data_IF_475374154644
#
_entry.id   IF_475374154644
#
_cell.length_a   1.000
_cell.length_b   1.000
_cell.length_c   1.000
_cell.angle_alpha   90.00
_cell.angle_beta   90.00
_cell.angle_gamma   90.00
#
_symmetry.space_group_name_H-M   'P 1'
#
loop_
_entity.id
_entity.type
_entity.pdbx_description
1 polymer ?
#
# COMPACT_ATOMS: atom_id res chain seq x y z
N UNK A 1 -11.76 3.10 -11.82
CA UNK A 1 -13.14 3.08 -11.45
C UNK A 1 -13.31 2.12 -10.40
N UNK A 2 -14.23 2.69 -9.03
CA UNK A 2 -14.12 2.49 -7.83
C UNK A 2 -14.95 0.66 -7.61
N UNK A 3 -15.11 0.06 -9.02
CA UNK A 3 -16.22 -1.07 -9.10
C UNK A 3 -15.49 -2.32 -8.21
N UNK A 4 -14.36 -2.12 -7.31
CA UNK A 4 -13.84 -3.18 -6.25
C UNK A 4 -14.38 -3.02 -4.81
N UNK A 5 -15.30 -2.00 -4.55
CA UNK A 5 -15.94 -1.47 -3.06
C UNK A 5 -17.24 -2.05 -2.95
N UNK A 6 -17.67 -2.18 -1.64
CA UNK A 6 -18.78 -2.85 -1.68
C UNK A 6 -19.97 -2.14 -2.02
N UNK A 7 -21.14 -2.55 -2.74
CA UNK A 7 -22.57 -1.75 -3.09
C UNK A 7 -22.53 -2.11 -4.54
N UNK A 8 -22.23 -1.37 -5.30
CA UNK A 8 -22.02 -1.52 -6.65
C UNK A 8 -21.33 -2.69 -7.28
N UNK A 9 -20.58 -3.18 -6.52
CA UNK A 9 -19.75 -4.51 -7.07
C UNK A 9 -19.89 -5.36 -7.84
N UNK A 10 -20.94 -5.81 -6.89
CA UNK A 10 -22.44 -7.08 -7.87
C UNK A 10 -22.19 -7.13 -9.18
N UNK A 11 -22.60 -6.23 -10.12
CA UNK A 11 -22.27 -5.76 -11.61
C UNK A 11 -21.14 -5.88 -11.97
N UNK A 12 -19.75 -5.35 -11.66
CA UNK A 12 -18.63 -5.52 -11.75
C UNK A 12 -18.01 -6.91 -11.86
N UNK A 13 -18.23 -7.24 -10.36
CA UNK A 13 -18.01 -8.40 -10.44
C UNK A 13 -18.47 -10.09 -11.04
N UNK A 14 -19.74 -10.03 -11.66
CA UNK A 14 -20.86 -10.52 -11.95
C UNK A 14 -20.56 -10.49 -13.90
N UNK A 15 -19.81 -9.46 -14.07
CA UNK A 15 -19.51 -9.10 -15.68
C UNK A 15 -18.41 -9.74 -15.74
N UNK A 16 -17.59 -9.34 -14.69
CA UNK A 16 -16.16 -9.55 -14.97
C UNK A 16 -15.63 -11.26 -14.53
N UNK A 17 -16.57 -11.87 -14.17
CA UNK A 17 -16.48 -13.68 -13.96
C UNK A 17 -17.08 -13.92 -15.48
N UNK A 18 -17.96 -13.66 -16.07
CA UNK A 18 -18.60 -13.97 -17.10
C UNK A 18 -17.33 -13.39 -18.41
N UNK A 19 -16.30 -12.83 -18.20
CA UNK A 19 -14.99 -12.48 -19.59
C UNK A 19 -13.98 -12.91 -19.29
N UNK A 20 -13.85 -13.76 -17.67
CA UNK A 20 -12.62 -14.27 -17.68
C UNK A 20 -13.08 -14.88 -15.96
N UNK A 21 -11.43 -15.15 -15.95
CA UNK A 21 -11.17 -16.03 -14.74
C UNK A 21 -10.45 -14.79 -14.07
N UNK A 22 -11.62 -14.36 -12.81
CA UNK A 22 -11.21 -12.47 -11.92
C UNK A 22 -11.50 -13.37 -10.74
N UNK A 23 -11.16 -12.98 -9.54
CA UNK A 23 -11.31 -13.36 -8.43
C UNK A 23 -11.09 -12.21 -7.40
N UNK A 24 -11.90 -11.94 -6.62
CA UNK A 24 -11.99 -11.00 -5.77
C UNK A 24 -11.70 -11.02 -4.28
N UNK A 25 -10.59 -10.24 -3.65
CA UNK A 25 -9.97 -10.37 -2.57
C UNK A 25 -10.12 -9.90 -1.63
N UNK A 26 -10.00 -9.72 -0.58
CA UNK A 26 -10.10 -9.31 0.92
C UNK A 26 -8.56 -8.89 1.53
N UNK A 27 -7.58 -8.31 0.86
CA UNK A 27 -6.38 -8.60 1.41
C UNK A 27 -6.58 -7.63 2.67
N UNK A 28 -5.85 -8.24 3.59
CA UNK A 28 -5.07 -8.16 5.15
C UNK A 28 -4.47 -7.06 5.11
N UNK A 29 -4.48 -5.89 4.58
CA UNK A 29 -3.64 -4.57 4.44
C UNK A 29 -4.63 -3.11 4.82
N UNK A 30 -3.86 -2.06 4.91
CA UNK A 30 -4.50 -1.29 5.53
C UNK A 30 -3.47 0.14 4.69
N UNK A 31 -4.07 1.24 3.68
CA UNK A 31 -4.81 0.70 2.62
C UNK A 31 -5.40 -0.18 2.22
N UNK A 32 -6.21 -0.26 1.67
CA UNK A 32 -6.44 -1.02 0.10
C UNK A 32 -6.80 -2.38 0.64
N UNK A 33 -7.85 -2.82 1.22
CA UNK A 33 -8.52 -4.11 1.65
C UNK A 33 -8.79 -4.86 0.34
N UNK A 34 -9.63 -3.76 -0.44
CA UNK A 34 -10.32 -4.59 -1.63
C UNK A 34 -9.31 -4.69 -2.66
N UNK A 35 -8.98 -5.92 -3.63
CA UNK A 35 -8.48 -6.39 -4.81
C UNK A 35 -8.97 -7.06 -5.40
N UNK A 36 -9.26 -6.83 -7.21
CA UNK A 36 -9.68 -8.10 -8.04
C UNK A 36 -8.31 -8.37 -8.84
N UNK A 37 -8.34 -9.58 -9.16
CA UNK A 37 -6.80 -10.05 -9.79
C UNK A 37 -7.64 -11.43 -10.57
N UNK A 38 -7.07 -11.16 -12.39
CA UNK A 38 -7.19 -12.19 -12.51
C UNK A 38 -6.87 -12.43 -13.89
N UNK A 39 -7.75 -12.96 -15.05
CA UNK A 39 -7.69 -13.37 -16.49
C UNK A 39 -7.97 -12.92 -17.06
N UNK A 40 -8.30 -11.83 -18.49
CA UNK A 40 -9.78 -11.50 -19.38
C UNK A 40 -8.80 -11.78 -21.14
N UNK A 41 -9.29 -13.19 -21.38
CA UNK A 41 -9.03 -13.48 -22.44
C UNK A 41 -7.45 -13.78 -21.99
N UNK A 42 -6.63 -13.01 -23.00
CA UNK A 42 -5.43 -13.12 -22.79
C UNK A 42 -4.25 -11.85 -21.86
N UNK A 43 -5.60 -11.17 -21.61
CA UNK A 43 -4.98 -9.69 -20.92
C UNK A 43 -5.05 -10.26 -19.00
N UNK A 44 -3.91 -9.68 -18.34
CA UNK A 44 -3.83 -9.88 -17.02
C UNK A 44 -4.60 -8.20 -16.83
N UNK A 45 -5.76 -9.01 -15.25
CA UNK A 45 -6.79 -7.92 -14.93
C UNK A 45 -5.82 -7.99 -14.00
N UNK A 46 -6.14 -6.21 -13.21
CA UNK A 46 -6.05 -5.94 -11.67
C UNK A 46 -7.22 -4.83 -11.39
N UNK A 47 -7.97 -5.06 -10.76
CA UNK A 47 -8.88 -4.13 -10.14
C UNK A 47 -8.79 -3.36 -8.53
N UNK A 48 -8.51 -2.24 -8.63
CA UNK A 48 -7.84 -1.51 -7.91
C UNK A 48 -9.03 -1.02 -6.87
N UNK A 49 -8.71 -0.78 -5.61
CA UNK A 49 -9.78 0.12 -4.61
C UNK A 49 -9.97 1.46 -5.26
N UNK A 50 -11.07 2.40 -5.11
CA UNK A 50 -11.20 3.70 -5.66
C UNK A 50 -10.53 4.82 -4.85
N UNK A 51 -10.42 4.14 -3.65
CA UNK A 51 -9.85 5.53 -3.07
C UNK A 51 -8.28 6.19 -3.20
N UNK A 52 -8.21 6.88 -3.83
CA UNK A 52 -6.61 7.27 -4.34
C UNK A 52 -5.25 6.86 -3.87
N UNK A 53 -5.31 7.03 -2.51
CA UNK A 53 -4.34 6.68 -1.60
C UNK A 53 -4.90 5.11 -1.65
N UNK A 54 -5.64 4.34 -1.53
CA UNK A 54 -5.56 2.72 -1.91
C UNK A 54 -5.31 2.39 -3.18
N UNK A 55 -5.98 3.17 -4.54
CA UNK A 55 -5.07 2.89 -5.58
C UNK A 55 -3.52 2.49 -5.33
N UNK A 56 -2.71 3.89 -4.99
CA UNK A 56 -1.45 3.74 -5.19
C UNK A 56 -0.76 2.68 -4.20
N UNK A 57 -1.00 2.58 -3.01
CA UNK A 57 -0.29 1.53 -1.87
C UNK A 57 -0.73 0.09 -2.99
N UNK A 58 -1.57 -0.26 -2.92
CA UNK A 58 -2.02 -1.08 -4.18
C UNK A 58 -1.45 -1.45 -5.30
N UNK A 59 -1.21 -0.24 -6.16
CA UNK A 59 0.01 -0.46 -7.02
C UNK A 59 1.15 -0.64 -6.74
N UNK A 60 1.75 0.28 -6.03
CA UNK A 60 2.85 0.05 -5.97
C UNK A 60 3.67 -1.59 -4.90
N UNK A 61 2.82 -1.64 -4.74
CA UNK A 61 2.76 -3.30 -3.87
C UNK A 61 2.57 -4.53 -4.10
N UNK A 62 2.03 -4.54 -5.47
CA UNK A 62 1.51 -5.61 -6.08
C UNK A 62 1.63 -5.37 -7.71
N UNK A 63 0.81 -4.51 -8.03
CA UNK A 63 1.15 -4.29 -9.59
C UNK A 63 2.10 -4.10 -10.23
N UNK A 64 2.88 -2.99 -9.83
CA UNK A 64 4.32 -3.03 -10.40
C UNK A 64 5.41 -4.00 -10.10
N UNK A 65 5.15 -4.94 -9.23
CA UNK A 65 5.74 -5.68 -9.43
C UNK A 65 5.30 -6.98 -10.43
N UNK A 66 3.84 -6.82 -10.69
CA UNK A 66 3.95 -8.25 -11.53
C UNK A 66 4.23 -6.84 -13.30
N UNK A 67 3.98 -6.06 -13.66
CA UNK A 67 4.11 -5.00 -14.51
C UNK A 67 5.52 -5.35 -14.95
N UNK A 68 6.64 -5.51 -14.13
CA UNK A 68 8.28 -5.59 -14.06
C UNK A 68 8.59 -7.13 -14.97
N UNK A 69 7.79 -7.56 -14.12
CA UNK A 69 7.81 -9.55 -13.97
C UNK A 69 7.29 -9.68 -15.81
N UNK A 70 6.49 -9.01 -15.86
CA UNK A 70 5.36 -9.57 -17.42
C UNK A 70 6.72 -8.25 -18.19
N UNK A 71 7.23 -7.35 -18.18
CA UNK A 71 8.20 -6.91 -19.20
C UNK A 71 9.66 -7.41 -19.42
N UNK A 72 9.37 -8.62 -18.42
CA UNK A 72 11.18 -10.05 -18.82
C UNK A 72 12.22 -8.89 -17.41
N UNK A 73 11.84 -8.06 -16.69
CA UNK A 73 12.42 -7.48 -15.62
C UNK A 73 12.56 -8.59 -14.36
N UNK A 74 13.47 -8.33 -13.67
CA UNK A 74 13.56 -9.39 -12.16
C UNK A 74 13.54 -8.17 -11.32
N UNK A 75 11.84 -8.08 -10.13
CA UNK A 75 11.23 -7.28 -9.28
C UNK A 75 11.88 -6.14 -8.74
N UNK A 76 12.22 -5.57 -8.38
CA UNK A 76 13.17 -4.61 -8.02
C UNK A 76 13.25 -4.93 -6.73
N UNK A 77 14.39 -5.02 -6.06
CA UNK A 77 14.09 -5.08 -4.21
C UNK A 77 13.96 -3.82 -3.54
N UNK A 78 12.59 -4.17 -2.88
CA UNK A 78 12.37 -2.36 -2.53
C UNK A 78 13.78 -2.49 -1.04
N UNK A 79 14.27 -0.87 -0.86
CA UNK A 79 14.77 -0.89 -0.28
C UNK A 79 14.05 -0.91 1.26
N UNK A 80 14.33 -1.44 2.02
CA UNK A 80 14.17 -0.84 3.75
C UNK A 80 14.47 -0.65 4.98
N UNK A 81 14.31 0.36 5.15
CA UNK A 81 15.07 0.87 6.33
C UNK A 81 14.63 1.12 8.01
N UNK A 82 15.49 1.19 8.77
CA UNK A 82 15.28 1.17 10.39
C UNK A 82 15.09 2.83 10.61
N UNK A 83 14.16 3.47 11.09
CA UNK A 83 13.86 4.07 11.66
C UNK A 83 13.11 4.65 13.00
N UNK A 84 13.74 5.59 13.63
CA UNK A 84 13.19 6.00 14.79
C UNK A 84 12.17 6.88 14.73
N UNK A 85 10.98 6.39 15.05
CA UNK A 85 9.31 7.11 15.38
C UNK A 85 9.77 8.50 16.09
N UNK A 86 9.14 9.63 15.35
CA UNK A 86 8.95 10.70 16.15
C UNK A 86 8.04 10.83 16.66
N UNK A 87 6.77 10.27 16.28
CA UNK A 87 5.75 9.93 16.23
C UNK A 87 5.01 8.62 17.22
N UNK A 88 3.65 8.59 17.82
CA UNK A 88 3.10 7.73 18.68
C UNK A 88 2.59 7.57 17.25
N UNK A 89 2.37 6.07 17.01
CA UNK A 89 1.96 5.53 15.65
C UNK A 89 0.77 4.20 16.30
N UNK A 90 -0.93 4.73 16.03
CA UNK A 90 -1.49 4.24 16.30
C UNK A 90 -2.29 3.12 15.43
N UNK A 91 -2.47 1.76 15.53
CA UNK A 91 -2.60 0.66 14.76
C UNK A 91 -3.65 -0.29 15.51
N UNK A 92 -4.51 -0.90 15.03
CA UNK A 92 -5.08 -1.99 15.35
C UNK A 92 -5.13 -3.03 15.06
N UNK A 93 -4.27 -4.49 15.78
CA UNK A 93 -4.06 -5.53 15.13
C UNK A 93 -4.59 -6.68 13.58
N UNK A 94 -4.20 -7.18 13.04
CA UNK A 94 -5.09 -8.20 12.08
C UNK A 94 -5.07 -7.69 11.06
N UNK A 95 -4.82 -6.69 10.69
CA UNK A 95 -3.97 -6.40 9.10
C UNK A 95 -2.31 -5.49 9.56
N UNK A 96 -1.83 -5.63 7.75
CA UNK A 96 -0.81 -4.46 7.58
C UNK A 96 -1.06 -3.52 7.50
N UNK A 97 -0.14 -2.45 7.64
CA UNK A 97 -0.75 -1.14 7.31
C UNK A 97 0.85 -0.47 7.07
N UNK A 98 0.11 0.43 5.94
CA UNK A 98 1.27 1.34 5.00
C UNK A 98 0.48 2.42 5.33
N UNK A 99 1.42 3.12 6.80
CA UNK A 99 1.18 4.57 6.67
C UNK A 99 1.96 5.49 6.23
N UNK A 100 1.50 6.55 5.69
CA UNK A 100 2.55 7.97 5.07
C UNK A 100 3.40 8.54 6.12
N UNK A 101 4.71 8.59 5.76
CA UNK A 101 5.64 9.19 6.56
C UNK A 101 6.69 10.30 6.05
N UNK A 102 7.28 10.88 6.41
CA UNK A 102 8.28 11.80 6.07
C UNK A 102 9.67 11.65 6.89
N UNK A 103 10.36 10.47 6.13
CA UNK A 103 11.70 10.05 6.89
C UNK A 103 12.66 11.75 6.64
N UNK A 104 13.45 11.24 7.45
CA UNK A 104 15.09 12.45 7.20
C UNK A 104 16.19 11.57 7.84
N UNK A 105 17.65 12.24 7.72
CA UNK A 105 18.74 11.52 9.14
C UNK A 105 18.91 12.86 9.49
N UNK A 106 18.91 12.48 10.88
CA UNK A 106 19.31 13.35 12.09
C UNK A 106 20.91 13.86 12.17
N UNK A 107 21.02 14.55 13.15
CA UNK A 107 22.24 15.33 13.09
C UNK A 107 23.74 14.08 13.53
N UNK A 108 23.24 12.81 13.94
CA UNK A 108 24.03 11.49 14.64
C UNK A 108 24.32 10.49 13.37
N UNK A 109 23.42 10.65 12.28
CA UNK A 109 23.44 10.15 10.89
C UNK A 109 22.41 8.90 11.37
N UNK A 110 20.99 8.92 12.01
CA UNK A 110 20.53 8.19 12.01
C UNK A 110 19.06 8.97 11.56
N UNK A 111 18.19 7.59 10.79
CA UNK A 111 17.17 7.75 10.37
C UNK A 111 16.18 7.80 11.30
N UNK A 112 14.90 9.09 11.22
CA UNK A 112 13.97 8.95 11.86
C UNK A 112 12.98 9.57 10.99
N UNK A 113 11.48 9.06 11.53
CA UNK A 113 10.11 9.31 10.87
C UNK A 113 9.28 9.81 11.44
N UNK A 114 8.29 11.10 10.90
CA UNK A 114 7.31 11.23 11.27
C UNK A 114 6.22 10.56 10.22
N UNK A 115 4.73 10.98 11.06
CA UNK A 115 3.68 9.99 9.88
C UNK A 115 3.42 11.88 9.30
N UNK A 116 2.92 11.70 8.09
CA UNK A 116 2.08 13.03 7.44
C UNK A 116 1.14 12.81 8.46
N UNK A 117 0.11 13.65 8.31
CA UNK A 117 -0.91 14.46 9.05
C UNK A 117 -2.14 13.17 9.20
N UNK A 118 -3.43 13.48 8.30
CA UNK A 118 -4.28 12.29 8.69
C UNK A 118 -4.53 11.39 7.67
N UNK A 119 -4.32 9.76 8.40
CA UNK A 119 -3.89 8.59 7.32
C UNK A 119 -5.36 8.17 6.71
N UNK A 120 -5.89 8.97 6.29
CA UNK A 120 -7.18 8.33 5.88
C UNK A 120 -7.10 7.93 4.25
N UNK A 121 -7.47 7.34 3.67
CA UNK A 121 -7.40 6.16 2.39
C UNK A 121 -8.04 7.85 1.05
N UNK A 122 -8.92 8.55 1.41
CA UNK A 122 -9.12 9.54 0.63
C UNK A 122 -8.20 10.68 0.79
N UNK A 123 -7.49 10.88 1.24
CA UNK A 123 -6.45 11.98 1.53
C UNK A 123 -5.25 11.76 0.95
N UNK A 124 -5.76 12.57 -0.29
CA UNK A 124 -4.23 12.30 -1.34
C UNK A 124 -3.50 12.95 -0.69
N UNK A 125 -3.20 14.71 -0.13
CA UNK A 125 -2.37 15.16 0.63
C UNK A 125 -1.18 14.78 1.24
N UNK A 126 -2.05 13.34 2.00
CA UNK A 126 -1.24 12.65 2.60
C UNK A 126 -0.10 11.91 1.93
N UNK A 127 -0.35 11.79 1.01
CA UNK A 127 0.55 11.22 -0.40
C UNK A 127 1.30 12.10 -0.96
N UNK A 128 1.17 13.46 -1.24
CA UNK A 128 2.31 14.28 -1.56
C UNK A 128 3.27 14.95 -0.56
N UNK A 129 2.68 15.00 1.10
CA UNK A 129 3.54 15.19 1.75
C UNK A 129 4.56 14.10 2.34
N UNK A 130 4.89 12.69 1.76
CA UNK A 130 4.93 11.97 1.64
C UNK A 130 6.44 11.46 1.11
N UNK A 131 7.39 10.89 1.81
CA UNK A 131 8.78 10.32 1.21
C UNK A 131 8.86 8.69 1.27
N UNK A 132 7.99 8.29 1.94
CA UNK A 132 8.16 6.64 2.96
C UNK A 132 6.62 6.42 3.10
N UNK A 133 6.53 4.92 2.88
CA UNK A 133 5.72 4.04 3.57
C UNK A 133 5.92 4.02 4.71
N UNK A 134 5.64 4.21 6.02
CA UNK A 134 6.10 3.42 7.40
C UNK A 134 5.20 2.11 8.00
N UNK A 135 6.33 0.91 7.86
CA UNK A 135 5.73 -0.52 7.63
C UNK A 135 5.01 -0.85 8.67
N UNK A 136 3.58 -1.31 9.39
CA UNK A 136 3.19 -1.68 10.55
C UNK A 136 3.11 -3.35 10.15
N UNK A 137 3.85 -3.91 10.77
CA UNK A 137 2.73 -5.46 10.35
C UNK A 137 1.72 -5.75 11.68
N UNK A 138 1.04 -7.04 10.75
CA UNK A 138 -0.07 -7.28 11.44
C UNK A 138 -0.50 -7.85 12.69
N UNK A 139 0.64 -7.78 13.29
CA UNK A 139 0.49 -8.24 14.66
C UNK A 139 0.35 -6.97 15.96
N UNK A 140 0.98 -5.70 14.91
CA UNK A 140 1.34 -4.61 15.47
C UNK A 140 0.59 -4.09 16.34
N UNK A 141 0.58 -3.21 17.54
CA UNK A 141 -0.34 -2.20 17.94
C UNK A 141 -0.17 -1.22 17.85
N UNK A 142 0.60 -0.62 17.23
CA UNK A 142 1.15 0.68 17.23
C UNK A 142 2.82 0.62 17.83
N UNK A 143 2.95 1.81 17.40
CA UNK A 143 4.90 1.98 18.13
C UNK A 143 4.69 3.47 18.83
N UNK A 144 5.69 3.54 20.22
CA UNK A 144 5.69 4.45 20.49
C UNK A 144 6.87 5.61 19.85
N UNK A 145 6.77 6.62 20.24
CA UNK A 145 8.05 7.97 19.85
C UNK A 145 9.56 7.08 20.73
N UNK A 146 10.30 7.49 19.65
CA UNK A 146 11.53 6.73 20.23
C UNK A 146 11.45 4.91 19.27
N UNK A 147 10.85 4.28 19.47
CA UNK A 147 10.73 3.40 19.04
C UNK A 147 10.91 3.16 17.87
N UNK A 148 11.87 1.92 16.99
CA UNK A 148 12.19 1.87 15.64
C UNK A 148 11.50 1.23 14.90
N UNK A 149 11.22 1.49 13.63
CA UNK A 149 10.23 1.39 12.63
C UNK A 149 10.74 0.91 11.27
N UNK A 150 10.71 -0.04 10.27
CA UNK A 150 10.87 -0.12 9.35
C UNK A 150 9.80 0.83 8.17
N UNK A 151 11.00 1.65 7.46
CA UNK A 151 10.31 2.28 6.65
C UNK A 151 10.91 1.52 5.22
N UNK A 152 9.69 1.72 4.07
CA UNK A 152 10.24 1.75 2.54
C UNK A 152 9.75 3.48 1.92
N UNK A 153 11.42 4.04 1.66
CA UNK A 153 11.44 4.89 0.59
C UNK A 153 10.54 5.04 -0.39
N UNK A 154 10.05 6.33 -0.71
CA UNK A 154 9.49 6.31 -2.11
C UNK A 154 10.15 6.19 -3.64
N UNK A 155 11.49 6.48 -3.49
CA UNK A 155 12.79 6.48 -4.65
C UNK A 155 13.27 4.90 -4.41
N UNK A 156 12.58 4.32 -3.78
CA UNK A 156 12.96 2.53 -3.97
C UNK A 156 11.69 1.64 -4.86
N UNK A 157 10.53 2.92 -5.28
CA UNK A 157 9.58 2.43 -6.00
C UNK A 157 9.36 2.89 -8.07
N UNK A 158 10.58 4.36 -8.18
CA UNK A 158 10.85 4.09 -9.02
C UNK A 158 11.95 4.08 -9.79
#
# INVERSE_FOLDING_TARGET
SGGVSVGDADFVKSTLEKLGEVNFWKVSMKPGRPLAFGKINNAIFFGLPGNPVSVMVTFYIFVQQALEKMSGREPHKRIKLKAKSKSVLRKRPGRVEFQRGIYEIDADGNYIVEKTGAQGSGILRSMSDANCFIFLPMESEGINEGDTIEIWPFESFI
#
